data_IF_283695983198
#
_entry.id   IF_283695983198
#
_cell.length_a   1.000
_cell.length_b   1.000
_cell.length_c   1.000
_cell.angle_alpha   90.00
_cell.angle_beta   90.00
_cell.angle_gamma   90.00
#
_symmetry.space_group_name_H-M   'P 1'
#
loop_
_entity.id
_entity.type
_entity.pdbx_description
1 polymer ?
#
# COMPACT_ATOMS: atom_id res chain seq x y z
N UNK A 1 19.25 -12.37 2.84
CA UNK A 1 19.32 -11.67 1.32
C UNK A 1 20.37 -11.47 0.14
N UNK A 2 20.12 -11.32 -0.99
CA UNK A 2 21.52 -11.07 -2.12
C UNK A 2 22.20 -9.52 -1.83
N UNK A 3 23.44 -9.85 -1.85
CA UNK A 3 24.52 -9.09 -2.16
C UNK A 3 24.06 -8.32 -2.94
N UNK A 4 23.75 -6.79 -3.18
CA UNK A 4 23.59 -6.09 -4.47
C UNK A 4 24.45 -4.69 -4.78
N UNK A 5 25.72 -5.19 -3.72
CA UNK A 5 27.10 -3.62 -3.73
C UNK A 5 27.25 -3.59 -4.87
N UNK A 6 27.25 -4.19 -6.17
CA UNK A 6 27.89 -4.16 -7.60
C UNK A 6 27.09 -3.82 -8.25
N UNK A 7 25.56 -3.46 -8.06
CA UNK A 7 24.45 -3.38 -8.96
C UNK A 7 24.48 -1.83 -8.79
N UNK A 8 24.08 -1.05 -9.93
CA UNK A 8 23.82 0.50 -10.66
C UNK A 8 22.67 0.93 -9.69
N UNK A 9 23.07 2.03 -8.93
CA UNK A 9 21.58 2.82 -8.69
C UNK A 9 20.65 2.87 -10.28
N UNK A 10 19.61 2.46 -9.76
CA UNK A 10 18.36 3.18 -10.81
C UNK A 10 17.19 3.24 -9.94
N UNK A 11 16.46 4.02 -11.18
CA UNK A 11 15.08 4.18 -10.13
C UNK A 11 14.25 2.71 -10.11
N UNK A 12 13.77 2.81 -9.31
CA UNK A 12 12.83 1.28 -9.23
C UNK A 12 11.17 1.46 -8.89
N UNK A 13 10.42 1.02 -9.58
CA UNK A 13 9.24 1.17 -9.89
C UNK A 13 8.14 -0.37 -9.56
N UNK A 14 7.46 -0.46 -8.31
CA UNK A 14 6.37 -1.74 -7.87
C UNK A 14 4.98 -1.11 -7.80
N UNK A 15 4.29 -1.83 -8.51
CA UNK A 15 2.86 -1.68 -8.44
C UNK A 15 2.33 -2.78 -7.79
N UNK A 16 1.72 -3.13 -6.45
CA UNK A 16 0.75 -4.15 -6.30
C UNK A 16 -0.77 -3.58 -6.31
N UNK A 17 -1.17 -4.78 -6.22
CA UNK A 17 -3.19 -4.63 -6.39
C UNK A 17 -3.72 -5.61 -5.43
N UNK A 18 -4.47 -5.03 -4.77
CA UNK A 18 -5.81 -6.02 -3.63
C UNK A 18 -7.34 -5.76 -4.17
N UNK A 19 -7.70 -6.39 -3.35
CA UNK A 19 -9.37 -6.57 -3.19
C UNK A 19 -9.83 -6.83 -2.09
N UNK A 20 -10.80 -5.44 -1.14
CA UNK A 20 -10.78 -5.71 -0.20
C UNK A 20 -12.90 -5.61 -0.74
N UNK A 21 -13.24 -7.37 -0.20
CA UNK A 21 -14.92 -7.65 -0.43
C UNK A 21 -15.30 -7.29 0.76
N UNK A 22 -16.25 -6.42 0.39
CA UNK A 22 -17.48 -6.38 1.29
C UNK A 22 -18.66 -6.52 0.87
N UNK A 23 -19.73 -5.65 1.38
CA UNK A 23 -21.51 -5.61 1.19
C UNK A 23 -22.13 -4.27 0.80
N UNK A 24 -22.47 -4.11 -0.26
CA UNK A 24 -23.38 -3.15 -0.91
C UNK A 24 -23.78 -2.39 -0.03
N UNK A 25 -24.45 -2.58 1.08
CA UNK A 25 -24.23 -1.97 2.54
C UNK A 25 -22.84 -1.16 2.39
N UNK A 26 -22.40 -1.66 3.01
CA UNK A 26 -21.03 -1.08 3.74
C UNK A 26 -20.84 -0.29 3.13
N UNK A 27 -20.58 -0.20 1.11
CA UNK A 27 -20.20 0.65 0.72
C UNK A 27 -21.26 1.89 0.18
N UNK A 28 -22.87 1.81 0.47
CA UNK A 28 -23.31 2.63 0.52
C UNK A 28 -22.99 3.90 1.39
N UNK A 29 -22.85 3.16 2.51
CA UNK A 29 -22.52 4.15 4.23
C UNK A 29 -21.38 4.45 3.80
N UNK A 30 -20.34 3.93 3.46
CA UNK A 30 -19.00 4.79 3.05
C UNK A 30 -19.33 5.70 1.96
N UNK A 31 -19.94 5.86 0.84
CA UNK A 31 -20.02 7.14 -0.27
C UNK A 31 -20.80 7.64 0.91
N UNK A 32 -21.85 7.38 1.68
CA UNK A 32 -22.84 8.77 2.46
C UNK A 32 -21.49 9.56 3.54
N UNK A 33 -20.26 8.91 3.60
CA UNK A 33 -19.27 9.15 4.91
C UNK A 33 -19.94 9.10 5.95
N UNK A 34 -20.99 7.96 6.15
CA UNK A 34 -21.82 7.96 7.66
C UNK A 34 -21.29 6.79 8.37
N UNK A 35 -20.20 5.84 7.99
CA UNK A 35 -19.18 5.15 8.90
C UNK A 35 -18.52 6.09 10.25
N UNK A 36 -18.48 5.24 11.34
CA UNK A 36 -18.31 6.22 12.61
C UNK A 36 -16.90 6.31 12.93
N UNK A 37 -15.96 6.14 12.19
CA UNK A 37 -14.58 6.70 12.43
C UNK A 37 -14.13 7.27 11.76
N UNK A 38 -15.45 7.68 10.71
CA UNK A 38 -14.95 9.01 9.92
C UNK A 38 -14.71 8.54 8.20
N UNK A 39 -13.30 9.44 7.84
CA UNK A 39 -12.84 9.21 6.29
C UNK A 39 -12.15 7.69 6.69
N UNK A 40 -12.99 6.50 5.89
CA UNK A 40 -12.19 5.66 6.01
C UNK A 40 -11.83 5.22 5.04
N UNK A 41 -11.38 5.51 3.63
CA UNK A 41 -10.13 5.86 2.86
C UNK A 41 -9.00 6.75 2.73
N UNK A 42 -9.43 7.99 3.13
CA UNK A 42 -8.27 8.74 3.88
C UNK A 42 -7.39 8.10 4.60
N UNK A 43 -7.89 7.46 6.12
CA UNK A 43 -7.42 6.81 7.00
C UNK A 43 -6.72 5.30 6.50
N UNK A 44 -7.60 4.95 5.42
CA UNK A 44 -6.70 3.18 5.26
C UNK A 44 -5.29 3.51 4.02
N UNK A 45 -5.67 4.85 2.85
CA UNK A 45 -4.33 5.75 2.18
C UNK A 45 -2.89 6.07 3.20
N UNK A 46 -3.32 6.54 4.52
CA UNK A 46 -2.57 6.71 5.42
C UNK A 46 -1.73 5.73 5.86
N UNK A 47 -2.71 4.50 6.12
CA UNK A 47 -2.35 4.13 6.96
C UNK A 47 -1.12 2.96 5.55
N UNK A 48 -1.63 2.55 5.13
CA UNK A 48 -1.08 1.79 3.54
C UNK A 48 0.51 3.00 2.95
N UNK A 49 0.00 4.23 3.21
CA UNK A 49 1.73 4.99 3.46
C UNK A 49 3.01 4.71 4.18
N UNK A 50 2.48 4.81 5.78
CA UNK A 50 2.93 4.55 6.75
C UNK A 50 3.69 3.30 6.67
N UNK A 51 2.89 1.84 6.45
CA UNK A 51 3.03 0.90 6.28
C UNK A 51 4.44 0.36 4.83
N UNK A 52 4.39 0.94 3.94
CA UNK A 52 5.39 0.91 2.71
C UNK A 52 6.46 1.48 3.39
N UNK A 53 6.73 2.67 4.45
CA UNK A 53 7.68 3.04 5.13
C UNK A 53 8.18 2.25 5.73
N UNK A 54 7.61 1.33 6.57
CA UNK A 54 8.20 0.24 7.72
C UNK A 54 8.07 -0.91 7.54
N UNK A 55 8.01 -1.38 6.32
CA UNK A 55 8.10 -2.74 5.48
C UNK A 55 9.22 -3.74 6.33
N UNK A 56 10.63 -3.34 6.62
CA UNK A 56 11.54 -3.68 6.94
C UNK A 56 11.28 -4.30 8.30
N UNK A 57 10.32 -3.38 9.22
CA UNK A 57 10.25 -3.87 10.53
C UNK A 57 8.71 -4.64 10.98
N UNK A 58 7.99 -5.03 9.86
CA UNK A 58 6.82 -5.70 9.38
C UNK A 58 7.33 -7.19 8.81
N UNK A 59 8.02 -7.10 7.83
CA UNK A 59 8.71 -8.26 6.77
C UNK A 59 9.85 -8.08 7.45
N UNK A 60 10.34 -10.05 7.44
CA UNK A 60 11.79 -10.52 8.14
C UNK A 60 12.29 -10.20 6.75
N UNK A 61 13.67 -10.30 7.08
CA UNK A 61 14.75 -10.39 5.93
C UNK A 61 14.77 -9.26 4.84
N UNK A 62 13.88 -8.29 4.82
CA UNK A 62 13.93 -6.94 4.07
C UNK A 62 15.03 -6.25 4.89
N UNK A 63 15.79 -5.07 3.52
CA UNK A 63 15.97 -3.98 4.19
C UNK A 63 15.74 -3.04 4.16
N UNK A 64 15.90 -1.77 5.17
CA UNK A 64 15.42 -0.17 4.78
C UNK A 64 15.45 0.23 3.63
N UNK A 65 15.04 0.70 3.17
CA UNK A 65 14.45 1.67 1.64
C UNK A 65 14.79 2.91 1.63
N UNK A 66 15.31 3.78 1.12
CA UNK A 66 14.84 4.99 1.42
C UNK A 66 13.44 5.34 0.02
N UNK A 67 12.49 5.49 0.21
CA UNK A 67 11.09 5.69 -0.82
C UNK A 67 11.58 6.99 -1.12
N UNK A 68 10.92 6.85 -2.51
CA UNK A 68 11.00 8.28 -3.50
C UNK A 68 9.66 8.81 -3.48
N UNK A 69 8.91 8.08 -2.98
CA UNK A 69 7.32 7.98 -3.64
C UNK A 69 6.78 7.07 -3.20
N UNK A 70 5.33 7.35 -2.67
CA UNK A 70 4.26 5.80 -2.23
C UNK A 70 3.14 6.61 -2.32
N UNK A 71 2.17 6.15 -3.26
CA UNK A 71 0.80 6.21 -3.71
C UNK A 71 -0.18 5.14 -3.46
N UNK A 72 -1.07 5.27 -2.73
CA UNK A 72 -2.21 4.17 -2.40
C UNK A 72 -3.17 4.92 -3.21
N UNK A 73 -4.11 3.91 -3.77
CA UNK A 73 -5.38 4.73 -4.99
C UNK A 73 -6.29 3.44 -4.92
N UNK A 74 -7.64 3.96 -4.11
CA UNK A 74 -8.93 3.42 -4.31
C UNK A 74 -10.04 3.32 -5.54
N UNK A 75 -10.45 2.25 -5.99
CA UNK A 75 -11.40 2.29 -6.96
C UNK A 75 -13.16 1.75 -6.29
N UNK A 76 -13.59 2.08 -5.73
CA UNK A 76 -15.04 1.94 -5.05
C UNK A 76 -15.96 1.66 -5.60
N UNK A 77 -16.12 -0.03 -6.08
CA UNK A 77 -17.27 -0.72 -6.58
C UNK A 77 -18.64 -1.09 -5.42
N UNK A 78 -19.86 -1.63 -6.24
CA UNK A 78 -21.02 -1.67 -5.28
C UNK A 78 -20.69 -2.43 -4.16
N UNK A 79 -19.48 -3.39 -4.28
CA UNK A 79 -19.44 -4.45 -2.78
C UNK A 79 -18.05 -4.92 -2.49
N UNK A 80 -17.50 -3.99 -3.60
CA UNK A 80 -15.56 -4.24 -3.03
C UNK A 80 -15.21 -2.72 -3.48
N UNK A 81 -13.71 -2.79 -2.74
CA UNK A 81 -12.79 -1.57 -3.00
C UNK A 81 -11.82 -2.14 -3.56
N UNK A 82 -11.10 -1.65 -4.60
CA UNK A 82 -10.17 -2.15 -4.83
C UNK A 82 -8.52 -1.00 -4.98
N UNK A 83 -7.85 -1.97 -4.42
CA UNK A 83 -6.61 -1.24 -3.85
C UNK A 83 -5.63 -1.08 -4.75
N UNK A 84 -4.71 -0.11 -4.88
CA UNK A 84 -3.77 0.35 -5.82
C UNK A 84 -2.53 0.60 -5.29
N UNK A 85 -1.60 0.60 -5.22
CA UNK A 85 -0.28 0.78 -4.15
C UNK A 85 1.08 0.69 -5.37
N UNK A 86 1.14 2.20 -5.71
CA UNK A 86 2.38 2.28 -6.40
C UNK A 86 3.72 2.91 -5.46
N UNK A 87 5.29 2.42 -5.31
CA UNK A 87 6.17 2.37 -4.66
C UNK A 87 7.15 2.55 -5.50
N UNK A 88 7.97 4.19 -5.21
CA UNK A 88 9.09 4.21 -5.71
C UNK A 88 10.06 4.32 -5.20
N UNK A 89 11.88 4.14 -5.89
CA UNK A 89 13.22 4.26 -4.87
C UNK A 89 13.71 4.25 -6.30
N UNK A 90 15.00 5.16 -5.97
CA UNK A 90 16.63 5.24 -6.33
C UNK A 90 17.22 4.39 -5.67
N UNK A 91 17.72 3.15 -5.89
CA UNK A 91 18.70 1.77 -5.26
C UNK A 91 18.69 0.91 -6.00
N UNK A 92 19.39 -0.34 -5.25
CA UNK A 92 19.70 -0.54 -5.81
C UNK A 92 19.33 -2.46 -6.06
N UNK A 93 18.10 -2.08 -5.27
CA UNK A 93 16.67 -3.24 -5.41
C UNK A 93 15.75 -2.97 -5.14
N UNK A 94 14.67 -3.59 -5.87
CA UNK A 94 12.90 -3.34 -6.20
C UNK A 94 12.36 -2.99 -5.05
N UNK A 95 11.06 -2.73 -5.05
CA UNK A 95 10.17 -2.05 -3.76
C UNK A 95 9.07 -2.97 -3.95
N UNK A 96 9.44 -3.96 -4.38
CA UNK A 96 7.96 -5.21 -4.36
C UNK A 96 7.39 -5.34 -2.68
N UNK A 97 8.40 -5.49 -1.99
CA UNK A 97 7.61 -5.86 -0.70
C UNK A 97 6.95 -4.93 -0.25
N UNK A 98 7.41 -3.52 -0.28
CA UNK A 98 7.10 -2.53 0.09
C UNK A 98 5.74 -2.33 -0.44
N UNK A 99 5.41 -2.19 -1.60
CA UNK A 99 3.87 -1.90 -2.17
C UNK A 99 3.19 -2.80 -1.88
N UNK A 100 3.56 -4.40 -1.68
CA UNK A 100 2.58 -5.40 -1.03
C UNK A 100 1.75 -4.91 0.27
N UNK A 101 2.95 -4.71 1.19
CA UNK A 101 2.30 -4.49 2.60
C UNK A 101 1.70 -3.20 2.45
N UNK A 102 2.01 -2.04 1.50
CA UNK A 102 1.12 -1.04 1.45
C UNK A 102 -0.24 -1.50 1.30
N UNK A 103 -0.47 -2.09 0.12
CA UNK A 103 -1.88 -2.70 0.22
C UNK A 103 -2.56 -3.83 1.30
N UNK A 104 -1.58 -4.33 1.67
CA UNK A 104 -2.17 -5.46 2.50
C UNK A 104 -2.40 -4.77 3.64
N UNK A 105 -1.91 -3.93 4.63
CA UNK A 105 -2.21 -2.70 5.23
C UNK A 105 -3.16 -1.59 5.02
N UNK A 106 -3.13 -0.93 3.85
CA UNK A 106 -4.45 -0.59 3.72
C UNK A 106 -5.96 -1.03 3.67
N UNK A 107 -5.90 -2.56 3.17
CA UNK A 107 -6.93 -3.28 2.77
C UNK A 107 -7.33 -3.68 4.32
N UNK A 108 -6.50 -4.45 5.22
CA UNK A 108 -6.76 -4.30 6.46
C UNK A 108 -7.28 -3.22 7.22
N UNK A 109 -7.01 -2.32 7.18
CA UNK A 109 -7.58 -0.71 8.09
C UNK A 109 -8.93 -0.84 7.31
N UNK A 110 -9.30 -0.81 5.93
CA UNK A 110 -10.50 -0.64 5.78
C UNK A 110 -11.29 -1.58 6.33
#
# INVERSE_FOLDING_TARGET
MVDVGDKTTTRRRAVAAGTFHTTTKVIDLLRESALPKGDVLATARIAGIMAAKRTDALIPLCHQLALSAVDVDFTVADDHIDILATVETAGKTGVEMEALTAVAIAGLTL
#
